data_IF_002666905147
#
_entry.id   IF_002666905147
#
_cell.length_a   1.000
_cell.length_b   1.000
_cell.length_c   1.000
_cell.angle_alpha   90.00
_cell.angle_beta   90.00
_cell.angle_gamma   90.00
#
_symmetry.space_group_name_H-M   'P 1'
#
loop_
_entity.id
_entity.type
_entity.pdbx_description
1 polymer ?
#
# COMPACT_ATOMS: atom_id res chain seq x y z
N UNK A 1 -3.59 -11.33 23.46
CA UNK A 1 -1.77 -11.18 24.66
C UNK A 1 -1.77 -11.25 25.85
N UNK A 2 -3.05 -11.54 26.08
CA UNK A 2 -3.08 -11.40 28.02
C UNK A 2 -3.63 -12.89 28.45
N UNK A 3 -3.50 -14.01 27.89
CA UNK A 3 -3.28 -15.02 28.00
C UNK A 3 -2.52 -15.48 29.41
N UNK A 4 -2.63 -16.06 30.14
CA UNK A 4 -2.25 -16.54 31.58
C UNK A 4 -0.72 -16.98 31.48
N UNK A 5 0.15 -16.26 31.57
CA UNK A 5 1.82 -15.91 32.12
C UNK A 5 2.24 -15.74 30.98
N UNK A 6 1.82 -15.38 29.68
CA UNK A 6 2.65 -14.68 28.45
C UNK A 6 3.35 -13.44 28.93
N UNK A 7 4.71 -13.32 28.58
CA UNK A 7 5.24 -12.00 28.60
C UNK A 7 5.56 -11.43 27.48
N UNK A 8 4.71 -10.36 26.76
CA UNK A 8 5.22 -9.85 25.50
C UNK A 8 5.26 -8.36 24.82
N UNK A 9 6.63 -7.98 24.59
CA UNK A 9 6.76 -6.72 24.71
C UNK A 9 6.65 -6.49 23.18
N UNK A 10 5.62 -5.22 23.14
CA UNK A 10 5.47 -4.72 22.02
C UNK A 10 5.97 -3.53 21.31
N UNK A 11 6.25 -3.39 20.66
CA UNK A 11 6.96 -2.20 19.94
C UNK A 11 6.26 -1.42 18.99
N UNK A 12 5.43 -0.47 18.96
CA UNK A 12 5.04 0.13 18.23
C UNK A 12 6.05 1.39 17.56
N UNK A 13 6.46 1.61 16.37
CA UNK A 13 7.43 2.46 15.57
C UNK A 13 6.41 2.96 14.98
N UNK A 14 6.01 4.14 15.47
CA UNK A 14 5.45 5.03 14.79
C UNK A 14 5.92 6.59 13.92
N UNK A 15 6.07 6.11 12.79
CA UNK A 15 6.71 7.15 11.84
C UNK A 15 5.88 7.98 11.00
N UNK A 16 4.43 8.00 11.18
CA UNK A 16 3.08 8.70 10.51
C UNK A 16 2.85 8.58 9.89
N UNK A 17 3.65 7.51 9.17
CA UNK A 17 3.19 6.83 8.09
C UNK A 17 2.77 4.94 7.37
N UNK A 18 2.39 4.53 6.64
CA UNK A 18 2.70 3.52 6.12
C UNK A 18 3.81 3.04 5.23
N UNK A 19 3.26 3.13 3.88
CA UNK A 19 3.71 3.26 2.54
C UNK A 19 3.98 5.20 2.15
N UNK A 20 2.31 5.83 2.20
CA UNK A 20 2.47 6.43 1.94
C UNK A 20 2.08 7.54 3.47
N UNK A 21 1.72 8.46 3.06
CA UNK A 21 1.08 9.65 4.47
C UNK A 21 -0.43 8.61 4.49
N UNK A 22 -0.41 8.24 5.60
CA UNK A 22 -1.66 7.70 5.87
C UNK A 22 -2.77 8.87 6.13
N UNK A 23 -4.27 8.73 6.07
CA UNK A 23 -5.33 9.16 6.39
C UNK A 23 -5.57 9.30 7.54
N UNK A 24 -6.31 10.75 8.16
CA UNK A 24 -5.21 11.41 9.42
C UNK A 24 -6.21 10.53 10.64
N UNK A 25 -6.39 9.30 11.24
CA UNK A 25 -7.35 8.67 11.87
C UNK A 25 -5.97 8.39 13.20
N UNK A 26 -5.68 8.05 12.97
CA UNK A 26 -5.12 6.83 14.30
C UNK A 26 -3.17 7.84 14.53
N UNK A 27 -2.31 7.42 13.33
CA UNK A 27 -1.64 8.53 13.79
C UNK A 27 -1.47 9.83 14.07
N UNK A 28 -2.71 10.58 13.26
CA UNK A 28 -2.65 12.21 13.50
C UNK A 28 -3.22 12.28 15.42
N UNK A 29 -4.20 10.95 15.47
CA UNK A 29 -4.39 11.33 17.13
C UNK A 29 -3.19 10.94 17.79
N UNK A 30 -2.52 9.53 17.92
CA UNK A 30 -1.18 9.69 18.12
C UNK A 30 -0.70 10.70 18.54
N UNK A 31 -0.30 11.45 17.52
CA UNK A 31 0.58 12.96 17.58
C UNK A 31 0.23 14.04 18.03
N UNK A 32 -1.45 14.20 18.03
CA UNK A 32 -1.90 15.14 18.51
C UNK A 32 -1.42 14.88 20.43
N UNK A 33 -1.80 13.43 20.67
CA UNK A 33 -1.52 13.10 22.41
C UNK A 33 0.27 13.31 22.76
N UNK A 34 0.99 13.15 22.17
CA UNK A 34 2.75 13.16 22.11
C UNK A 34 2.45 14.71 21.96
N UNK A 35 2.17 15.67 21.57
CA UNK A 35 2.30 17.12 21.84
C UNK A 35 1.62 17.35 23.05
N UNK A 36 0.56 17.09 23.49
CA UNK A 36 -0.33 16.85 25.01
C UNK A 36 0.75 16.58 25.91
N UNK A 37 1.41 15.51 25.71
CA UNK A 37 2.32 15.12 26.89
C UNK A 37 3.65 16.22 27.05
N UNK A 38 4.41 16.96 25.86
CA UNK A 38 5.15 17.76 26.25
C UNK A 38 5.16 19.34 26.72
N UNK A 39 3.42 19.48 26.42
CA UNK A 39 3.46 21.13 27.40
C UNK A 39 2.72 20.36 29.02
N UNK A 40 2.40 18.94 28.64
CA UNK A 40 2.68 18.24 30.52
C UNK A 40 3.77 18.61 31.30
N UNK A 41 4.75 18.12 30.65
CA UNK A 41 6.27 18.28 31.57
C UNK A 41 6.24 19.40 31.52
N UNK A 42 6.44 20.58 30.48
CA UNK A 42 6.44 21.99 30.67
C UNK A 42 5.36 22.76 31.78
N UNK A 43 4.37 22.08 31.77
CA UNK A 43 3.25 23.00 32.61
C UNK A 43 3.53 22.40 34.31
N UNK A 44 4.10 20.95 34.24
CA UNK A 44 3.85 20.32 35.65
C UNK A 44 5.26 21.35 36.20
N UNK A 45 6.49 21.10 35.80
CA UNK A 45 7.97 21.84 35.75
C UNK A 45 7.57 23.78 36.54
N UNK A 46 6.47 24.67 35.89
CA UNK A 46 6.18 25.58 35.98
C UNK A 46 4.82 25.40 36.95
N UNK A 47 4.32 24.48 37.29
CA UNK A 47 3.19 24.11 38.73
C UNK A 47 3.78 24.29 39.84
N UNK A 48 4.98 23.33 39.91
CA UNK A 48 5.78 23.21 41.01
C UNK A 48 6.29 24.28 41.77
N UNK A 49 6.23 25.28 40.97
CA UNK A 49 6.84 26.76 41.66
C UNK A 49 5.73 28.07 42.33
N UNK A 50 4.73 27.79 42.58
CA UNK A 50 3.58 28.73 42.47
C UNK A 50 2.68 28.01 43.73
N UNK A 51 1.95 28.40 45.26
CA UNK A 51 1.17 27.96 45.55
C UNK A 51 0.00 28.68 44.99
N UNK A 52 -1.17 27.15 44.74
CA UNK A 52 -2.32 27.61 43.83
C UNK A 52 -3.66 27.68 45.18
N UNK A 53 -4.65 28.06 44.56
CA UNK A 53 -6.20 27.61 44.65
C UNK A 53 -6.88 26.86 44.56
N UNK A 54 -7.44 26.04 45.38
CA UNK A 54 -7.85 25.06 45.71
C UNK A 54 -9.23 24.85 44.21
N UNK A 55 -9.40 25.91 43.28
CA UNK A 55 -10.16 26.09 42.08
C UNK A 55 -9.18 25.76 41.34
N UNK A 56 -7.82 26.05 40.83
CA UNK A 56 -7.15 26.15 40.41
C UNK A 56 -6.85 24.53 40.01
N UNK A 57 -6.71 24.11 41.29
CA UNK A 57 -6.41 22.46 41.25
C UNK A 57 -7.52 21.58 40.83
N UNK A 58 -8.99 22.06 41.13
CA UNK A 58 -10.07 21.25 40.48
C UNK A 58 -9.98 21.25 38.96
N UNK A 59 -9.94 22.50 38.40
CA UNK A 59 -9.74 23.18 36.42
C UNK A 59 -8.88 21.98 36.56
N UNK A 60 -7.34 21.85 37.01
CA UNK A 60 -6.43 21.16 36.23
C UNK A 60 -6.75 19.93 36.15
N UNK A 61 -7.57 19.07 37.54
CA UNK A 61 -8.35 17.77 37.31
C UNK A 61 -9.10 17.43 36.22
N UNK A 62 -9.91 18.15 36.09
CA UNK A 62 -11.30 18.39 34.73
C UNK A 62 -10.31 18.23 33.86
N UNK A 63 -9.37 19.26 33.48
CA UNK A 63 -8.70 19.62 32.21
C UNK A 63 -7.83 18.06 32.12
N UNK A 64 -7.16 17.53 33.36
CA UNK A 64 -6.85 15.86 33.22
C UNK A 64 -7.78 15.15 32.82
N UNK A 65 -8.85 15.02 33.68
CA UNK A 65 -10.01 13.74 33.39
C UNK A 65 -10.80 13.87 31.50
N UNK A 66 -10.62 15.30 31.33
CA UNK A 66 -10.93 14.93 30.20
C UNK A 66 -9.73 14.54 28.99
N UNK A 67 -8.61 15.02 29.38
CA UNK A 67 -7.44 14.42 28.50
C UNK A 67 -7.25 13.06 28.95
N UNK A 68 -7.82 12.52 29.94
CA UNK A 68 -7.32 11.07 29.70
C UNK A 68 -8.29 10.29 29.55
N UNK A 69 -9.55 10.70 29.20
CA UNK A 69 -10.52 10.51 28.40
C UNK A 69 -10.31 10.23 26.90
N UNK A 70 -9.30 10.93 26.70
CA UNK A 70 -9.33 11.28 24.98
C UNK A 70 -7.56 10.33 24.46
N UNK A 71 -6.88 9.88 25.39
CA UNK A 71 -5.72 8.96 25.45
C UNK A 71 -5.32 8.02 24.94
N UNK A 72 -4.77 7.87 23.84
CA UNK A 72 -4.28 6.13 22.86
C UNK A 72 -3.74 4.89 24.76
N UNK A 73 -3.16 5.67 25.67
CA UNK A 73 -3.08 4.92 27.10
C UNK A 73 -4.21 4.22 27.58
N UNK A 74 -5.35 4.67 27.24
CA UNK A 74 -6.61 4.32 28.03
C UNK A 74 -7.21 3.30 26.78
N UNK A 75 -6.88 3.19 25.73
CA UNK A 75 -7.43 2.65 25.01
C UNK A 75 -6.32 0.75 25.12
N UNK A 76 -5.65 1.03 24.99
CA UNK A 76 -4.51 -0.03 25.21
C UNK A 76 -4.89 -0.82 27.07
N UNK A 77 -4.43 0.26 27.63
CA UNK A 77 -5.17 -0.24 28.72
C UNK A 77 -6.28 -1.23 29.22
N UNK A 78 -7.34 -0.67 28.10
CA UNK A 78 -8.23 -1.81 28.50
C UNK A 78 -8.49 -2.78 27.91
N UNK A 79 -7.25 -2.95 27.01
CA UNK A 79 -6.95 -4.23 26.77
C UNK A 79 -6.32 -4.83 27.35
N UNK A 80 -5.56 -4.57 28.62
CA UNK A 80 -4.90 -5.12 29.65
C UNK A 80 -3.18 -4.69 29.43
N UNK A 81 -3.11 -4.07 28.24
CA UNK A 81 -1.85 -3.68 27.92
C UNK A 81 -1.00 -3.07 28.35
N UNK A 82 -0.21 -2.53 29.05
CA UNK A 82 0.49 -0.95 29.64
C UNK A 82 0.96 -0.74 28.47
N UNK A 83 0.62 0.78 28.49
CA UNK A 83 1.24 1.34 27.07
C UNK A 83 2.25 2.39 28.21
N UNK A 84 3.28 2.63 27.02
CA UNK A 84 4.74 3.66 27.59
C UNK A 84 5.20 4.25 26.74
N UNK A 85 5.13 5.67 26.74
CA UNK A 85 6.01 6.35 25.34
C UNK A 85 5.01 7.83 25.13
N UNK A 86 5.10 8.34 24.56
CA UNK A 86 6.07 8.05 23.22
C UNK A 86 7.28 8.47 23.70
N UNK A 87 8.54 7.87 23.28
CA UNK A 87 9.77 8.11 23.37
C UNK A 87 10.46 8.14 21.75
N UNK A 88 11.34 9.45 22.12
CA UNK A 88 12.18 9.31 20.47
C UNK A 88 13.21 8.09 20.63
N UNK A 89 12.58 7.45 19.06
CA UNK A 89 13.01 6.67 18.47
C UNK A 89 14.69 6.74 18.04
N UNK A 90 15.00 7.95 17.95
CA UNK A 90 16.30 8.53 17.24
C UNK A 90 16.79 8.63 18.57
N UNK A 91 16.91 8.35 19.61
CA UNK A 91 17.83 8.99 20.94
C UNK A 91 17.92 7.24 21.39
N UNK A 92 18.89 6.77 21.22
CA UNK A 92 19.59 5.31 21.48
C UNK A 92 20.05 5.21 22.85
N UNK A 93 20.05 6.25 24.01
CA UNK A 93 20.03 6.21 25.42
C UNK A 93 18.72 6.15 25.98
N UNK A 94 17.88 7.07 25.74
CA UNK A 94 16.30 6.71 25.62
C UNK A 94 15.67 5.18 25.61
N UNK A 95 16.10 4.71 24.65
CA UNK A 95 15.47 3.51 23.65
C UNK A 95 16.37 2.00 24.62
N UNK A 96 17.45 2.11 25.19
CA UNK A 96 18.31 1.43 26.49
C UNK A 96 17.57 1.30 27.23
N UNK A 97 17.37 2.61 27.84
CA UNK A 97 16.95 2.80 29.02
C UNK A 97 15.07 2.08 29.28
N UNK A 98 14.27 2.42 28.19
CA UNK A 98 12.89 1.96 28.11
C UNK A 98 12.81 0.47 28.05
N UNK A 99 13.84 0.19 27.08
CA UNK A 99 13.80 -1.37 26.68
C UNK A 99 14.27 -2.23 27.99
N UNK A 100 15.53 -1.57 28.86
CA UNK A 100 16.12 -2.45 29.96
C UNK A 100 15.05 -2.47 31.41
N UNK A 101 13.94 -1.44 31.45
CA UNK A 101 12.87 -1.46 32.11
C UNK A 101 11.87 -2.60 31.66
N UNK A 102 11.30 -2.45 30.23
CA UNK A 102 10.62 -3.60 29.69
C UNK A 102 11.12 -5.03 30.17
N UNK A 103 12.39 -5.36 29.85
CA UNK A 103 13.38 -6.55 30.10
C UNK A 103 13.03 -7.21 31.19
N UNK A 104 12.62 -6.25 32.35
CA UNK A 104 12.27 -6.70 33.66
C UNK A 104 10.93 -6.49 34.58
N UNK A 105 10.19 -6.00 33.23
CA UNK A 105 8.37 -5.77 33.70
C UNK A 105 8.00 -7.01 33.12
N UNK A 106 6.76 -7.47 34.39
CA UNK A 106 6.19 -8.58 34.14
C UNK A 106 4.78 -9.52 33.93
N UNK A 107 4.26 -8.06 33.50
CA UNK A 107 3.07 -8.29 32.30
C UNK A 107 3.56 -7.53 30.75
N UNK A 108 2.42 -7.87 29.71
CA UNK A 108 2.60 -7.62 28.49
C UNK A 108 2.77 -5.95 28.74
N UNK A 109 3.80 -5.49 27.79
CA UNK A 109 3.56 -4.02 27.81
C UNK A 109 3.80 -3.55 25.89
N UNK A 110 3.69 -2.03 25.74
CA UNK A 110 3.61 -1.87 24.86
C UNK A 110 4.49 -0.19 24.69
N UNK A 111 5.56 -0.19 24.11
CA UNK A 111 6.46 1.10 23.69
C UNK A 111 6.05 1.18 22.65
N UNK A 112 5.66 2.60 22.48
CA UNK A 112 5.16 3.44 21.33
C UNK A 112 6.86 4.81 21.07
N UNK A 113 6.88 4.21 20.26
CA UNK A 113 8.62 4.78 19.87
C UNK A 113 8.20 5.61 18.70
N UNK A 114 8.52 6.77 18.43
CA UNK A 114 8.16 8.12 17.49
C UNK A 114 9.36 8.18 16.90
N UNK A 115 9.44 7.91 15.60
CA UNK A 115 10.53 8.08 14.24
C UNK A 115 10.07 8.92 13.60
N UNK A 116 11.04 9.20 12.09
CA UNK A 116 11.09 10.02 11.19
C UNK A 116 12.12 9.47 9.85
N UNK A 117 10.89 8.70 9.47
CA UNK A 117 11.12 7.74 8.09
C UNK A 117 12.29 8.39 7.31
N UNK A 118 13.57 8.31 7.03
CA UNK A 118 14.15 8.58 6.04
C UNK A 118 15.65 9.37 7.21
N UNK A 119 15.12 9.34 8.26
CA UNK A 119 16.14 10.26 8.90
C UNK A 119 17.60 10.02 8.73
N UNK A 120 18.49 11.13 8.77
CA UNK A 120 19.70 11.45 8.61
C UNK A 120 20.24 11.47 7.14
N UNK A 121 19.05 11.61 6.12
CA UNK A 121 18.99 11.72 5.08
C UNK A 121 18.14 12.83 4.21
N UNK A 122 18.63 14.01 4.40
CA UNK A 122 17.93 15.13 4.32
C UNK A 122 16.45 14.77 2.69
N UNK A 123 17.30 14.26 1.96
CA UNK A 123 16.37 13.71 0.27
C UNK A 123 15.45 12.81 1.01
N UNK A 124 15.85 11.73 1.62
CA UNK A 124 14.54 10.75 1.95
C UNK A 124 13.59 11.45 2.91
N UNK A 125 14.28 12.37 4.06
CA UNK A 125 13.10 13.03 5.04
C UNK A 125 12.37 13.55 3.94
N UNK A 126 12.84 14.53 3.00
CA UNK A 126 11.90 14.94 2.12
C UNK A 126 11.03 14.44 1.07
N UNK A 127 11.33 13.46 0.75
CA UNK A 127 10.42 12.29 -0.43
C UNK A 127 10.70 10.70 0.46
N UNK A 128 9.83 10.62 1.73
CA UNK A 128 9.82 8.93 2.40
C UNK A 128 9.16 8.29 1.15
N UNK A 129 8.51 8.61 0.53
CA UNK A 129 7.68 7.13 -0.32
C UNK A 129 8.42 7.13 -1.56
N UNK A 130 9.27 7.94 -1.99
CA UNK A 130 10.60 7.54 -3.32
C UNK A 130 11.47 6.69 -2.74
N UNK A 131 11.55 7.06 -1.32
CA UNK A 131 12.94 6.81 -0.75
C UNK A 131 12.78 5.03 0.21
N UNK A 132 11.15 4.77 0.24
CA UNK A 132 11.03 3.06 0.61
C UNK A 132 11.36 2.10 -0.35
N UNK A 133 11.50 2.37 -1.48
CA UNK A 133 12.22 1.38 -2.49
C UNK A 133 12.51 2.21 -3.56
N UNK A 134 13.80 3.10 -3.09
CA UNK A 134 14.71 3.87 -4.03
C UNK A 134 14.88 2.87 -5.24
N UNK A 135 14.73 3.18 -6.49
CA UNK A 135 15.70 2.73 -7.42
C UNK A 135 17.34 3.21 -7.32
N UNK A 136 18.06 3.05 -8.20
CA UNK A 136 19.66 3.48 -8.37
C UNK A 136 19.61 5.55 -8.36
N UNK A 137 20.12 5.91 -7.57
CA UNK A 137 20.15 7.13 -7.09
C UNK A 137 21.12 7.98 -6.98
N UNK A 138 21.81 8.97 -7.41
CA UNK A 138 23.16 9.56 -6.53
C UNK A 138 22.88 10.57 -5.53
N UNK A 139 23.67 9.42 -4.62
CA UNK A 139 23.89 10.02 -3.41
C UNK A 139 24.01 11.07 -2.85
N UNK A 140 24.50 12.02 -3.21
CA UNK A 140 24.68 13.69 -3.12
C UNK A 140 23.73 14.41 -3.29
N UNK A 141 23.00 13.98 -4.12
CA UNK A 141 21.90 14.88 -4.52
C UNK A 141 20.49 14.19 -4.29
N UNK A 142 20.15 13.00 -3.83
CA UNK A 142 18.74 12.42 -4.23
C UNK A 142 18.62 12.00 -5.58
N UNK A 143 18.95 12.86 -6.58
CA UNK A 143 18.08 12.28 -7.83
C UNK A 143 18.50 10.78 -8.58
N UNK A 144 17.37 10.25 -9.18
CA UNK A 144 17.21 9.18 -9.33
C UNK A 144 18.00 9.15 -11.10
N UNK A 145 19.04 8.18 -11.01
CA UNK A 145 19.51 8.21 -11.93
C UNK A 145 19.34 6.83 -13.00
N UNK A 146 18.55 5.84 -12.64
CA UNK A 146 17.88 4.62 -13.47
C UNK A 146 17.57 5.65 -14.43
N UNK A 147 17.47 4.68 -15.86
CA UNK A 147 17.01 5.08 -16.90
C UNK A 147 15.53 4.86 -16.95
N UNK A 148 15.00 5.88 -17.87
CA UNK A 148 13.08 5.52 -17.50
C UNK A 148 12.95 4.98 -18.55
N UNK A 149 13.03 3.67 -18.39
CA UNK A 149 12.26 2.94 -19.27
C UNK A 149 10.62 2.84 -19.50
N UNK A 150 9.45 2.66 -20.19
CA UNK A 150 8.13 1.94 -19.93
C UNK A 150 8.11 1.27 -19.64
N UNK A 151 7.37 0.61 -18.59
CA UNK A 151 6.90 -0.72 -17.84
C UNK A 151 5.51 -1.05 -17.66
N UNK A 152 5.34 -2.24 -18.17
CA UNK A 152 3.64 -2.35 -17.12
C UNK A 152 3.23 -1.43 -16.50
N UNK A 153 3.49 -1.32 -15.32
CA UNK A 153 3.01 -0.58 -14.42
C UNK A 153 2.59 0.68 -14.76
N UNK A 154 3.41 1.59 -15.55
CA UNK A 154 3.29 2.99 -16.01
C UNK A 154 2.62 3.19 -17.23
N UNK A 155 2.33 1.97 -17.83
CA UNK A 155 1.29 1.75 -19.10
C UNK A 155 -0.17 1.89 -18.44
N UNK A 156 0.19 0.97 -17.66
CA UNK A 156 -1.56 0.95 -17.21
C UNK A 156 -1.61 2.13 -16.77
N UNK A 157 -0.92 2.74 -15.84
CA UNK A 157 -1.09 4.10 -14.69
C UNK A 157 -1.65 5.23 -16.00
N UNK A 158 -1.19 5.34 -17.68
CA UNK A 158 -1.45 6.28 -18.15
C UNK A 158 -2.91 5.22 -19.21
N UNK A 159 -3.06 4.19 -19.22
CA UNK A 159 -4.41 3.68 -19.99
C UNK A 159 -5.56 3.94 -18.67
N UNK A 160 -5.22 4.02 -17.30
CA UNK A 160 -6.52 3.96 -16.50
C UNK A 160 -6.95 5.68 -16.18
N UNK A 161 -5.64 6.55 -16.53
CA UNK A 161 -5.45 7.86 -16.47
C UNK A 161 -6.68 8.41 -17.69
N UNK A 162 -6.18 7.92 -18.94
CA UNK A 162 -6.71 8.44 -20.18
C UNK A 162 -8.29 7.83 -20.50
N UNK A 163 -8.83 6.02 -19.96
CA UNK A 163 -10.32 6.25 -19.47
C UNK A 163 -10.85 6.74 -18.75
N UNK A 164 -10.59 7.43 -17.66
CA UNK A 164 -11.06 7.98 -16.46
C UNK A 164 -11.50 9.27 -16.40
N UNK A 165 -10.89 10.31 -17.95
CA UNK A 165 -11.04 11.16 -18.69
C UNK A 165 -12.60 11.23 -19.15
N UNK A 166 -12.88 10.15 -19.78
CA UNK A 166 -13.62 9.56 -20.53
C UNK A 166 -14.88 9.08 -19.95
N UNK A 167 -14.40 8.59 -18.59
CA UNK A 167 -15.16 8.23 -18.05
C UNK A 167 -15.98 8.19 -16.35
N UNK A 168 -16.70 9.40 -15.63
CA UNK A 168 -16.92 9.89 -14.32
C UNK A 168 -17.37 8.71 -13.02
N UNK A 169 -17.35 7.46 -13.85
CA UNK A 169 -17.82 6.14 -13.24
C UNK A 169 -16.79 5.42 -12.58
N UNK A 170 -15.31 5.30 -13.60
CA UNK A 170 -14.54 4.77 -12.68
C UNK A 170 -13.72 5.44 -11.77
N UNK A 171 -13.47 4.25 -10.59
CA UNK A 171 -12.78 4.64 -9.72
C UNK A 171 -11.68 3.88 -9.29
N UNK A 172 -10.55 4.15 -8.76
CA UNK A 172 -9.12 3.62 -8.38
C UNK A 172 -8.68 3.43 -6.80
N UNK A 173 -8.90 2.24 -6.59
CA UNK A 173 -8.45 1.68 -5.19
C UNK A 173 -6.98 1.23 -4.84
N UNK A 174 -6.43 1.16 -4.11
CA UNK A 174 -5.04 0.74 -3.67
C UNK A 174 -4.96 0.53 -2.60
N UNK A 175 -4.03 0.12 -1.70
CA UNK A 175 -3.77 -0.58 -0.52
C UNK A 175 -2.18 0.03 -0.33
N UNK A 176 -2.15 1.21 0.28
CA UNK A 176 -0.72 1.55 0.34
C UNK A 176 0.18 1.73 -0.89
N UNK A 177 -0.37 1.57 -2.29
CA UNK A 177 0.54 1.13 -3.50
C UNK A 177 0.48 1.86 -4.74
N UNK A 178 0.29 3.32 -3.99
CA UNK A 178 -0.24 4.26 -5.16
C UNK A 178 0.74 4.48 -5.95
N UNK A 179 2.17 4.25 -5.57
CA UNK A 179 3.51 4.88 -6.61
C UNK A 179 3.79 3.67 -7.16
N UNK A 180 3.60 1.73 -6.74
CA UNK A 180 4.17 1.39 -6.60
C UNK A 180 2.87 0.12 -7.90
N UNK A 181 1.93 1.06 -8.11
CA UNK A 181 0.40 0.58 -9.00
C UNK A 181 0.17 1.28 -10.29
N UNK A 182 0.75 2.48 -9.94
CA UNK A 182 1.42 3.53 -11.66
C UNK A 182 0.05 4.37 -11.28
N UNK A 183 -0.44 4.88 -10.07
CA UNK A 183 -1.71 5.49 -10.01
C UNK A 183 -1.36 6.85 -9.56
N UNK A 184 -0.32 7.18 -9.24
CA UNK A 184 0.46 8.58 -9.29
C UNK A 184 -0.76 9.94 -9.72
N UNK A 185 -0.78 9.32 -10.86
CA UNK A 185 -1.26 10.74 -12.10
C UNK A 185 -2.88 10.49 -11.81
N UNK A 186 -3.29 9.41 -11.63
CA UNK A 186 -4.87 9.32 -11.75
C UNK A 186 -5.04 9.85 -10.17
N UNK A 187 -4.71 9.63 -8.86
CA UNK A 187 -4.59 10.27 -7.85
C UNK A 187 -4.63 11.71 -8.12
N UNK A 188 -3.33 12.28 -8.62
CA UNK A 188 -3.12 13.87 -8.50
C UNK A 188 -4.52 14.50 -9.28
N UNK A 189 -5.21 13.64 -10.37
CA UNK A 189 -6.23 14.11 -11.40
C UNK A 189 -7.40 14.26 -11.13
N UNK A 190 -7.72 13.06 -10.49
CA UNK A 190 -8.87 12.13 -9.67
C UNK A 190 -9.21 12.04 -8.27
N UNK A 191 -8.79 13.12 -7.35
CA UNK A 191 -8.56 12.68 -6.04
C UNK A 191 -10.01 12.61 -5.22
N UNK A 192 -10.71 12.91 -6.03
CA UNK A 192 -12.80 11.87 -5.29
C UNK A 192 -12.66 11.01 -5.74
N UNK A 193 -11.94 10.58 -7.17
CA UNK A 193 -11.74 9.07 -7.12
C UNK A 193 -11.17 7.81 -7.11
N UNK A 194 -10.26 8.33 -6.39
CA UNK A 194 -8.92 7.69 -5.70
C UNK A 194 -9.05 7.61 -4.70
N UNK A 195 -9.05 5.74 -4.14
CA UNK A 195 -9.10 5.49 -2.56
C UNK A 195 -8.00 4.62 -2.61
N UNK A 196 -7.18 5.16 -1.28
CA UNK A 196 -5.85 4.93 -0.69
C UNK A 196 -6.09 3.82 0.53
N UNK A 197 -6.42 2.71 1.09
CA UNK A 197 -7.04 2.53 1.97
C UNK A 197 -6.01 2.31 3.03
N UNK A 198 -4.66 2.54 3.03
CA UNK A 198 -3.32 1.68 3.61
C UNK A 198 -3.43 0.50 3.55
N UNK A 199 -2.43 -0.49 4.38
CA UNK A 199 -2.20 -1.47 4.17
C UNK A 199 -3.08 -2.54 4.70
N UNK A 200 -4.30 -2.56 3.73
CA UNK A 200 -5.63 -3.00 4.44
C UNK A 200 -6.02 -3.77 2.78
N UNK A 201 -5.60 -4.60 2.28
CA UNK A 201 -6.29 -5.01 0.60
C UNK A 201 -7.64 -5.97 0.63
N UNK A 202 -7.90 -6.18 2.13
CA UNK A 202 -9.55 -6.92 2.09
C UNK A 202 -10.06 -5.80 2.07
N UNK A 203 -9.88 -4.15 2.56
CA UNK A 203 -10.53 -3.36 2.71
C UNK A 203 -11.09 -2.79 1.28
N UNK A 204 -9.85 -2.81 0.53
CA UNK A 204 -9.75 -2.74 -1.04
C UNK A 204 -10.58 -3.02 -1.90
N UNK A 205 -10.85 -4.59 -1.67
CA UNK A 205 -11.96 -5.17 -2.46
C UNK A 205 -13.10 -5.09 -1.72
N UNK A 206 -13.58 -5.13 -0.74
CA UNK A 206 -14.78 -4.87 -0.19
C UNK A 206 -15.24 -3.29 -0.80
N UNK A 207 -14.49 -2.32 -0.46
CA UNK A 207 -15.03 -1.16 -0.91
C UNK A 207 -15.22 -1.07 -2.76
N UNK A 208 -14.34 -2.18 -3.62
CA UNK A 208 -14.47 -2.52 -4.89
C UNK A 208 -15.26 -2.99 -5.34
N UNK A 209 -16.10 -3.94 -4.05
CA UNK A 209 -17.72 -4.50 -3.95
C UNK A 209 -18.72 -3.80 -4.32
N UNK A 210 -18.47 -2.79 -3.01
CA UNK A 210 -19.76 -1.94 -2.70
C UNK A 210 -19.55 -0.89 -4.00
N UNK A 211 -18.56 -0.35 -4.75
CA UNK A 211 -18.55 1.12 -5.72
C UNK A 211 -19.32 0.35 -6.55
N UNK A 212 -18.92 -1.42 -7.23
CA UNK A 212 -19.58 -2.13 -7.98
C UNK A 212 -20.94 -2.03 -7.86
N UNK A 213 -21.66 -2.53 -7.07
CA UNK A 213 -22.91 -2.70 -6.57
C UNK A 213 -23.76 -1.15 -6.89
N UNK A 214 -23.10 -0.18 -6.78
CA UNK A 214 -23.34 1.32 -6.71
C UNK A 214 -23.58 1.84 -8.22
N UNK A 215 -22.62 0.67 -9.18
CA UNK A 215 -23.09 1.08 -10.53
C UNK A 215 -22.16 2.36 -11.15
N UNK A 216 -20.73 1.83 -10.48
CA UNK A 216 -19.70 2.54 -10.92
C UNK A 216 -18.73 1.44 -11.02
N UNK A 217 -17.57 1.85 -11.62
CA UNK A 217 -16.52 0.84 -12.53
C UNK A 217 -15.38 1.31 -11.41
N UNK A 218 -15.10 -0.04 -10.23
CA UNK A 218 -13.78 -0.04 -9.76
C UNK A 218 -12.74 -0.88 -10.37
N UNK A 219 -11.82 -0.04 -10.22
CA UNK A 219 -10.10 -0.55 -10.85
C UNK A 219 -9.20 -0.85 -9.25
N UNK A 220 -9.42 -1.53 -9.00
CA UNK A 220 -8.44 -2.42 -7.92
C UNK A 220 -7.12 -2.86 -7.87
N UNK A 221 -6.55 -1.99 -8.05
CA UNK A 221 -4.93 -2.04 -8.52
C UNK A 221 -3.81 -2.14 -6.85
N UNK A 222 -3.54 -3.69 -6.71
CA UNK A 222 -2.94 -4.32 -5.61
C UNK A 222 -1.74 -5.37 -6.60
N UNK A 223 -0.73 -5.29 -5.79
CA UNK A 223 0.40 -6.67 -6.24
C UNK A 223 -0.18 -7.83 -5.91
N UNK A 224 0.21 -8.57 -6.85
CA UNK A 224 -0.32 -10.35 -7.19
C UNK A 224 0.08 -11.31 -6.03
N UNK A 225 1.09 -10.78 -4.95
CA UNK A 225 1.14 -12.07 -3.73
C UNK A 225 0.33 -11.11 -2.54
N UNK A 226 0.02 -9.44 -2.18
CA UNK A 226 -0.94 -8.97 -1.65
C UNK A 226 -2.27 -9.25 -1.61
N UNK A 227 -2.85 -9.77 -2.83
CA UNK A 227 -4.20 -9.92 -2.85
C UNK A 227 -4.62 -11.32 -2.09
N UNK A 228 -3.63 -12.38 -2.00
CA UNK A 228 -3.65 -13.39 -1.12
C UNK A 228 -4.62 -12.93 0.53
N UNK A 229 -4.31 -11.65 0.73
CA UNK A 229 -4.83 -11.50 2.64
C UNK A 229 -6.21 -10.97 2.02
N UNK A 230 -6.68 -10.98 0.38
CA UNK A 230 -8.30 -10.43 0.53
C UNK A 230 -8.76 -11.66 -0.07
N UNK A 231 -8.40 -12.97 -0.02
CA UNK A 231 -8.98 -13.95 -0.57
C UNK A 231 -10.32 -14.28 -0.18
N UNK A 232 -10.93 -14.19 1.06
CA UNK A 232 -11.93 -14.55 1.25
C UNK A 232 -13.09 -13.06 0.67
N UNK A 233 -12.38 -12.39 0.94
CA UNK A 233 -13.36 -11.17 0.27
C UNK A 233 -13.22 -10.77 -1.27
N UNK A 234 -12.56 -11.86 -1.69
CA UNK A 234 -12.48 -11.51 -3.32
C UNK A 234 -13.26 -12.32 -3.78
N UNK A 235 -13.52 -14.01 -3.17
CA UNK A 235 -14.62 -14.55 -3.37
C UNK A 235 -15.97 -14.23 -2.71
N UNK A 236 -16.35 -13.90 -1.33
CA UNK A 236 -17.41 -13.50 -0.90
C UNK A 236 -18.11 -12.19 -1.28
N UNK A 237 -17.39 -11.17 -1.47
CA UNK A 237 -17.71 -10.03 -1.79
C UNK A 237 -17.93 -9.87 -2.78
N UNK A 238 -17.22 -10.33 -4.26
CA UNK A 238 -16.80 -10.16 -5.66
C UNK A 238 -17.49 -11.15 -6.17
N UNK A 239 -16.74 -12.45 -6.45
CA UNK A 239 -16.91 -13.34 -7.45
C UNK A 239 -18.76 -14.22 -6.74
N UNK A 240 -18.89 -14.46 -5.29
CA UNK A 240 -20.21 -15.02 -5.23
C UNK A 240 -21.56 -14.02 -5.59
N UNK A 241 -21.31 -12.77 -5.31
CA UNK A 241 -21.94 -11.53 -5.96
C UNK A 241 -22.08 -11.21 -7.51
N UNK A 242 -21.37 -11.97 -8.06
CA UNK A 242 -21.22 -11.20 -9.68
C UNK A 242 -20.75 -10.25 -10.17
N UNK A 243 -19.94 -9.73 -8.65
CA UNK A 243 -20.18 -7.84 -9.55
C UNK A 243 -18.90 -7.57 -10.06
N UNK A 244 -19.11 -6.57 -11.40
CA UNK A 244 -17.85 -6.48 -12.11
C UNK A 244 -17.32 -5.43 -11.82
N UNK A 245 -16.12 -5.83 -10.68
CA UNK A 245 -14.54 -5.35 -9.97
C UNK A 245 -13.86 -5.73 -11.07
N UNK A 246 -13.14 -4.86 -11.50
CA UNK A 246 -11.86 -4.95 -12.46
C UNK A 246 -10.43 -4.94 -11.38
N UNK A 247 -9.71 -5.95 -11.61
CA UNK A 247 -8.61 -6.06 -10.56
C UNK A 247 -7.40 -6.21 -11.64
N UNK A 248 -6.48 -5.02 -11.58
CA UNK A 248 -4.96 -4.50 -12.07
C UNK A 248 -4.24 -5.44 -10.83
N UNK A 249 -3.40 -6.53 -11.51
CA UNK A 249 -2.59 -7.30 -10.87
C UNK A 249 -1.42 -7.26 -11.06
N UNK A 250 -0.72 -6.49 -10.54
CA UNK A 250 0.79 -6.60 -10.62
C UNK A 250 1.89 -6.87 -10.37
N UNK A 251 2.59 -7.27 -10.74
CA UNK A 251 4.19 -8.14 -9.76
C UNK A 251 3.43 -9.65 -10.42
N UNK A 252 2.62 -10.13 -11.17
CA UNK A 252 2.88 -11.30 -11.47
C UNK A 252 3.81 -11.99 -12.11
N UNK A 253 4.37 -13.41 -11.48
CA UNK A 253 5.19 -13.59 -11.98
C UNK A 253 6.50 -13.85 -10.77
N UNK A 254 7.77 -13.95 -11.21
CA UNK A 254 8.99 -13.60 -10.68
C UNK A 254 9.41 -12.21 -10.34
N UNK A 255 9.70 -11.23 -9.63
CA UNK A 255 9.80 -10.01 -9.28
C UNK A 255 11.26 -9.57 -9.64
N UNK A 256 12.40 -10.08 -9.79
CA UNK A 256 13.82 -9.98 -9.51
C UNK A 256 14.44 -9.74 -8.42
N UNK A 257 14.70 -8.42 -8.06
CA UNK A 257 15.52 -8.24 -7.15
C UNK A 257 14.39 -7.57 -5.86
N UNK A 258 12.91 -7.57 -5.83
CA UNK A 258 11.94 -7.62 -4.13
C UNK A 258 11.92 -8.75 -4.35
N UNK A 259 12.49 -10.16 -4.72
CA UNK A 259 12.82 -11.22 -4.03
C UNK A 259 11.26 -12.11 -3.48
N UNK A 260 11.55 -13.18 -3.18
CA UNK A 260 10.34 -14.13 -2.28
C UNK A 260 9.28 -13.84 -1.84
N UNK A 261 9.64 -12.13 -0.98
CA UNK A 261 8.35 -11.85 -0.16
C UNK A 261 7.22 -10.91 -1.67
N UNK A 262 7.53 -10.57 -2.94
CA UNK A 262 6.80 -9.88 -3.65
C UNK A 262 7.11 -11.02 -5.15
N UNK A 263 7.29 -12.23 -5.17
CA UNK A 263 6.84 -12.88 -6.19
C UNK A 263 5.33 -13.73 -6.10
N UNK A 264 5.08 -13.48 -7.29
CA UNK A 264 3.87 -13.23 -7.91
C UNK A 264 3.15 -15.31 -8.22
N UNK A 265 3.63 -15.73 -7.74
CA UNK A 265 3.19 -16.91 -8.58
C UNK A 265 2.59 -17.83 -8.19
N UNK A 266 1.53 -17.67 -6.76
CA UNK A 266 0.31 -18.58 -6.14
C UNK A 266 -1.03 -17.36 -6.78
N UNK A 267 -0.80 -16.39 -7.68
CA UNK A 267 -1.99 -15.82 -8.16
C UNK A 267 -2.94 -16.58 -8.60
N UNK A 268 -2.35 -17.54 -9.77
CA UNK A 268 -2.99 -18.63 -10.92
C UNK A 268 -3.37 -20.24 -10.14
N UNK A 269 -3.04 -20.15 -9.23
CA UNK A 269 -4.12 -21.39 -8.63
C UNK A 269 -4.46 -21.11 -7.74
N UNK A 270 -4.45 -19.84 -7.34
CA UNK A 270 -5.79 -19.16 -6.72
C UNK A 270 -6.75 -18.85 -7.27
N UNK A 271 -6.52 -17.98 -8.35
CA UNK A 271 -7.66 -17.53 -9.70
C UNK A 271 -8.49 -18.59 -10.10
N UNK A 272 -7.57 -19.54 -10.34
CA UNK A 272 -8.16 -20.78 -11.06
C UNK A 272 -9.17 -21.70 -10.26
N UNK A 273 -9.13 -21.45 -8.86
CA UNK A 273 -10.02 -22.22 -8.63
C UNK A 273 -11.57 -21.22 -8.45
N UNK A 274 -11.40 -19.98 -8.59
CA UNK A 274 -12.40 -19.45 -8.22
C UNK A 274 -13.62 -19.26 -9.88
N UNK A 275 -14.69 -19.25 -9.14
CA UNK A 275 -15.60 -19.18 -10.67
C UNK A 275 -16.62 -18.45 -11.30
N UNK A 276 -16.55 -18.51 -12.50
CA UNK A 276 -17.40 -17.55 -13.60
C UNK A 276 -16.83 -16.21 -12.88
N UNK A 277 -15.34 -16.02 -13.29
CA UNK A 277 -14.26 -14.95 -13.29
C UNK A 277 -13.46 -14.46 -14.61
N UNK A 278 -12.98 -13.74 -14.91
CA UNK A 278 -12.54 -13.47 -16.37
C UNK A 278 -10.85 -13.26 -16.03
N UNK A 279 -9.87 -14.03 -16.49
CA UNK A 279 -8.33 -13.99 -15.96
C UNK A 279 -7.80 -13.80 -17.78
N UNK A 280 -6.97 -12.65 -17.30
CA UNK A 280 -6.42 -12.30 -18.74
C UNK A 280 -5.15 -11.62 -18.09
N UNK A 281 -3.64 -12.50 -18.73
CA UNK A 281 -2.66 -12.46 -18.64
C UNK A 281 -1.68 -11.78 -19.83
N UNK A 282 -1.18 -10.36 -18.74
CA UNK A 282 -0.66 -9.80 -20.74
C UNK A 282 1.20 -9.51 -20.66
N UNK A 283 0.98 -9.86 -22.15
CA UNK A 283 2.59 -10.14 -22.54
C UNK A 283 3.28 -8.78 -23.57
N UNK A 284 2.19 -7.99 -24.03
CA UNK A 284 2.75 -6.81 -24.61
C UNK A 284 2.07 -5.64 -24.39
N UNK A 285 2.34 -4.88 -25.35
CA UNK A 285 1.15 -3.56 -24.93
C UNK A 285 -0.22 -3.77 -25.65
N UNK A 286 -0.15 -4.53 -26.89
CA UNK A 286 -1.33 -4.74 -27.14
C UNK A 286 -2.46 -6.01 -26.05
N UNK A 287 -1.92 -6.63 -25.81
CA UNK A 287 -2.11 -7.18 -24.53
C UNK A 287 -2.70 -6.31 -23.13
N UNK A 288 -2.23 -5.80 -23.56
CA UNK A 288 -2.46 -3.94 -22.22
C UNK A 288 -4.02 -3.88 -22.40
N UNK A 289 -3.50 -3.20 -23.72
CA UNK A 289 -5.02 -2.43 -24.02
C UNK A 289 -5.91 -3.15 -24.17
N UNK A 290 -6.11 -4.51 -24.70
CA UNK A 290 -7.30 -5.70 -25.02
C UNK A 290 -7.36 -5.78 -23.47
N UNK A 291 -6.88 -6.43 -22.93
CA UNK A 291 -7.13 -6.60 -21.37
C UNK A 291 -7.99 -5.79 -20.59
N UNK A 292 -7.62 -4.00 -20.42
CA UNK A 292 -8.03 -2.83 -19.63
C UNK A 292 -9.57 -3.10 -20.46
N UNK A 293 -9.34 -2.82 -22.17
CA UNK A 293 -10.37 -2.52 -22.91
C UNK A 293 -11.83 -3.07 -22.61
N UNK A 294 -11.42 -4.18 -21.55
CA UNK A 294 -12.87 -5.21 -20.87
C UNK A 294 -13.50 -4.29 -19.25
N UNK A 295 -12.88 -3.51 -19.16
CA UNK A 295 -13.20 -2.61 -17.86
C UNK A 295 -15.05 -2.32 -19.03
N UNK A 296 -15.57 -2.33 -18.03
CA UNK A 296 -17.24 -1.82 -18.24
C UNK A 296 -17.90 -2.39 -19.47
N UNK A 297 -16.94 -3.30 -19.97
CA UNK A 297 -17.84 -4.07 -20.85
C UNK A 297 -17.92 -5.74 -20.59
N UNK A 298 -17.59 -6.31 -19.37
CA UNK A 298 -17.41 -7.64 -18.91
C UNK A 298 -18.66 -7.44 -17.85
N UNK A 299 -19.43 -8.24 -17.53
CA UNK A 299 -20.44 -8.19 -16.14
C UNK A 299 -19.91 -9.15 -15.33
N UNK A 300 -18.91 -9.00 -15.16
CA UNK A 300 -18.20 -10.34 -14.16
C UNK A 300 -16.04 -9.75 -13.72
N UNK A 301 -16.21 -10.61 -12.82
CA UNK A 301 -14.74 -10.21 -11.77
C UNK A 301 -13.77 -10.23 -13.39
N UNK A 302 -12.82 -9.33 -13.81
CA UNK A 302 -12.02 -9.47 -14.35
C UNK A 302 -10.79 -8.99 -13.61
N UNK A 303 -9.67 -10.30 -13.69
CA UNK A 303 -8.07 -9.78 -13.39
C UNK A 303 -7.31 -9.64 -14.65
N UNK A 304 -6.78 -8.68 -14.50
CA UNK A 304 -5.90 -8.36 -15.27
C UNK A 304 -4.71 -8.44 -15.33
N UNK A 305 -3.65 -9.34 -15.34
CA UNK A 305 -2.83 -9.81 -14.40
C UNK A 305 -1.23 -9.38 -15.40
N UNK A 306 -0.20 -8.57 -14.96
CA UNK A 306 1.21 -8.25 -15.73
C UNK A 306 1.78 -8.14 -14.73
N UNK A 307 3.27 -8.49 -15.05
CA UNK A 307 4.71 -8.30 -14.72
C UNK A 307 5.23 -7.22 -14.64
N UNK A 308 6.21 -6.92 -13.35
CA UNK A 308 6.94 -5.74 -12.82
C UNK A 308 8.23 -5.92 -13.90
N UNK A 309 8.16 -5.46 -15.30
CA UNK A 309 8.69 -5.39 -16.08
C UNK A 309 8.72 -4.07 -17.38
N UNK A 310 9.53 -4.34 -18.20
CA UNK A 310 9.68 -3.01 -19.39
C UNK A 310 8.79 -3.61 -20.50
N UNK A 311 8.04 -2.53 -20.38
CA UNK A 311 6.42 -3.27 -21.99
C UNK A 311 6.79 -2.63 -23.20
N UNK A 312 6.87 -3.76 -23.70
CA UNK A 312 7.02 -3.81 -25.96
C UNK A 312 5.90 -3.72 -26.38
N UNK A 313 5.80 -3.52 -27.32
CA UNK A 313 4.77 -4.21 -28.41
C UNK A 313 5.03 -5.37 -28.84
N UNK A 314 3.96 -6.06 -29.41
CA UNK A 314 4.04 -7.12 -29.76
C UNK A 314 5.24 -7.20 -31.17
N UNK A 315 5.67 -6.59 -32.04
CA UNK A 315 6.27 -6.36 -33.07
C UNK A 315 8.20 -6.02 -32.28
N UNK A 316 8.21 -5.42 -31.37
CA UNK A 316 9.65 -5.10 -30.70
C UNK A 316 9.71 -6.54 -30.09
N UNK A 317 9.10 -7.23 -29.42
CA UNK A 317 8.94 -8.35 -28.92
C UNK A 317 9.50 -9.74 -29.56
N UNK A 318 8.70 -9.88 -31.25
CA UNK A 318 9.50 -9.92 -32.01
C UNK A 318 10.63 -10.35 -32.35
N UNK A 319 11.22 -8.72 -32.82
CA UNK A 319 12.61 -8.46 -33.32
C UNK A 319 13.32 -8.56 -32.02
N UNK A 320 12.96 -8.23 -31.03
CA UNK A 320 13.97 -8.58 -30.16
C UNK A 320 14.32 -9.64 -29.13
N UNK A 321 13.61 -10.73 -29.03
CA UNK A 321 13.42 -11.67 -28.28
C UNK A 321 13.70 -12.93 -29.25
N UNK A 322 12.31 -12.76 -30.43
CA UNK A 322 12.11 -14.13 -31.16
C UNK A 322 13.55 -14.30 -32.54
N UNK A 323 13.99 -12.82 -32.92
CA UNK A 323 15.04 -12.48 -33.81
C UNK A 323 13.89 -12.97 -35.11
N UNK A 324 12.45 -13.13 -35.38
CA UNK A 324 11.53 -12.97 -36.21
C UNK A 324 11.18 -11.31 -36.78
N UNK A 325 11.17 -10.88 -38.07
CA UNK A 325 10.90 -10.05 -38.27
C UNK A 325 9.27 -9.73 -38.33
N UNK A 326 8.72 -8.78 -37.83
CA UNK A 326 7.35 -8.55 -38.15
C UNK A 326 6.39 -8.34 -39.23
N UNK A 327 7.58 -8.16 -40.30
CA UNK A 327 6.94 -8.38 -41.85
C UNK A 327 5.94 -9.82 -41.96
N UNK A 328 6.48 -10.56 -41.29
CA UNK A 328 5.94 -12.48 -41.39
C UNK A 328 5.18 -12.65 -40.40
N UNK A 329 4.49 -11.32 -38.98
CA UNK A 329 3.81 -11.92 -38.51
C UNK A 329 2.09 -11.29 -39.00
N UNK A 330 1.61 -12.24 -39.21
CA UNK A 330 -0.32 -11.90 -39.54
C UNK A 330 -0.50 -11.13 -38.51
N UNK A 331 -1.46 -10.20 -38.28
CA UNK A 331 -2.49 -9.92 -37.26
C UNK A 331 -1.72 -10.45 -35.97
N UNK A 332 -1.70 -9.78 -34.70
CA UNK A 332 -2.34 -10.08 -33.24
C UNK A 332 -3.63 -9.52 -33.20
N UNK A 333 -4.66 -10.44 -33.05
CA UNK A 333 -5.71 -9.55 -32.48
C UNK A 333 -6.53 -10.20 -30.95
N UNK A 334 -5.34 -10.88 -30.33
CA UNK A 334 -5.26 -10.70 -28.62
C UNK A 334 -5.91 -12.65 -28.17
N UNK A 335 -6.03 -13.40 -29.02
CA UNK A 335 -6.76 -14.36 -29.23
C UNK A 335 -5.65 -15.45 -30.26
N UNK A 336 -4.96 -15.10 -31.14
CA UNK A 336 -4.29 -16.02 -31.60
C UNK A 336 -3.49 -15.52 -32.58
N UNK A 337 -1.66 -15.93 -32.38
CA UNK A 337 -1.13 -15.84 -32.96
C UNK A 337 -0.26 -16.63 -33.84
N UNK A 338 -0.87 -16.32 -35.27
CA UNK A 338 -0.41 -17.32 -36.48
C UNK A 338 1.47 -16.64 -36.97
N UNK A 339 2.17 -17.16 -35.87
CA UNK A 339 3.59 -17.03 -36.49
C UNK A 339 4.23 -18.08 -37.58
N UNK A 340 4.40 -17.69 -38.62
CA UNK A 340 4.97 -18.48 -39.37
C UNK A 340 6.74 -18.46 -39.52
N UNK A 341 7.12 -20.11 -38.68
CA UNK A 341 8.07 -20.41 -38.46
C UNK A 341 8.90 -20.61 -39.87
N UNK A 342 10.29 -20.11 -39.89
CA UNK A 342 10.65 -20.17 -41.37
C UNK A 342 10.99 -21.32 -41.10
N UNK A 343 11.08 -22.34 -41.52
CA UNK A 343 11.47 -23.78 -41.84
C UNK A 343 12.88 -24.19 -41.61
N UNK A 344 13.85 -22.96 -42.45
CA UNK A 344 14.63 -22.44 -43.19
C UNK A 344 15.77 -22.42 -41.74
N UNK A 345 15.67 -22.05 -40.76
CA UNK A 345 16.66 -21.51 -39.92
C UNK A 345 17.22 -23.21 -39.14
N UNK A 346 18.04 -23.42 -40.09
CA UNK A 346 18.99 -24.18 -39.27
C UNK A 346 19.90 -23.60 -38.28
N UNK A 347 19.79 -24.81 -37.03
CA UNK A 347 20.57 -24.50 -35.48
C UNK A 347 21.68 -24.07 -35.59
#
# INVERSE_FOLDING_TARGET
ANRKNGKIIIILNDNGMSIAKTAPSMSKKLSLYATSLNIRGSLEKKLKNKNHSAFIESLIKIIQDIKNLLLPKQFFEDFGIRYVGPIDGHNIQELIEYFTFAKNFKNTLLIHVKTVKGKGYPPAEANPELFHSAPPFDISTGNITAAATETFTSYFGKLIVNKAKENDKIFAITAAMKNGTGLDEFALNFADRFIDVGIAESLAVSIGAGLAKMGKLPVVAIYSIFLQRAAAQVYHDVVLNKLPVFFAIDRTGLVGIDGPTHHGLYINPFLSSLPDIFIFACFCKEDMDYGFSLLGKVNKPVFLLYPKESIYSFSEICKKILKVDSSRTTGYDGTKVDIKLDTDCKA
#
